data_IF_818460747076
#
_entry.id   IF_818460747076
#
_cell.length_a   1.000
_cell.length_b   1.000
_cell.length_c   1.000
_cell.angle_alpha   90.00
_cell.angle_beta   90.00
_cell.angle_gamma   90.00
#
_symmetry.space_group_name_H-M   'P 1'
#
loop_
_entity.id
_entity.type
_entity.pdbx_description
1 polymer ?
#
# COMPACT_ATOMS: atom_id res chain seq x y z
N UNK A 1 91.36 -12.75 -22.75
CA UNK A 1 89.48 -13.26 -22.48
C UNK A 1 89.37 -13.17 -21.08
N UNK A 2 88.57 -12.57 -20.75
CA UNK A 2 87.84 -12.35 -19.67
C UNK A 2 86.55 -12.55 -19.34
N UNK A 3 85.99 -13.98 -18.58
CA UNK A 3 84.61 -14.41 -18.41
C UNK A 3 83.91 -13.07 -17.54
N UNK A 4 83.22 -13.08 -18.27
CA UNK A 4 82.11 -12.02 -17.13
C UNK A 4 81.14 -12.97 -16.63
N UNK A 5 81.20 -12.66 -15.17
CA UNK A 5 79.95 -13.20 -14.23
C UNK A 5 78.48 -13.28 -14.82
N UNK A 6 77.74 -14.75 -14.72
CA UNK A 6 76.15 -14.91 -14.64
C UNK A 6 75.25 -13.81 -13.87
N UNK A 7 74.84 -13.07 -15.58
CA UNK A 7 73.30 -12.50 -14.47
C UNK A 7 72.26 -13.24 -13.76
N UNK A 8 72.14 -13.31 -12.44
CA UNK A 8 71.38 -14.12 -11.27
C UNK A 8 70.43 -13.10 -11.57
N UNK A 9 69.55 -12.75 -12.80
CA UNK A 9 68.07 -11.69 -12.28
C UNK A 9 66.97 -12.49 -11.48
N UNK A 10 66.71 -11.66 -10.42
CA UNK A 10 65.26 -12.32 -9.03
C UNK A 10 64.62 -13.17 -10.55
N UNK A 11 64.13 -14.23 -9.67
CA UNK A 11 62.71 -15.31 -10.40
C UNK A 11 61.95 -14.34 -9.70
N UNK A 12 60.87 -13.80 -10.78
CA UNK A 12 59.55 -13.08 -10.21
C UNK A 12 58.96 -14.56 -9.81
N UNK A 13 59.05 -14.88 -8.25
CA UNK A 13 57.58 -15.35 -7.74
C UNK A 13 56.29 -14.72 -8.14
N UNK A 14 55.76 -15.03 -9.65
CA UNK A 14 54.33 -14.79 -9.84
C UNK A 14 53.13 -15.42 -8.99
N UNK A 15 53.10 -14.27 -8.01
CA UNK A 15 51.91 -15.05 -6.86
C UNK A 15 50.89 -15.71 -7.84
N UNK A 16 50.77 -16.43 -7.29
CA UNK A 16 49.76 -17.74 -7.07
C UNK A 16 48.06 -17.39 -7.34
N UNK A 17 47.86 -16.39 -6.50
CA UNK A 17 47.08 -15.32 -5.67
C UNK A 17 46.15 -14.66 -6.87
N UNK A 18 46.49 -15.22 -8.76
CA UNK A 18 45.37 -15.04 -9.61
C UNK A 18 44.61 -16.23 -10.18
N UNK A 19 44.46 -17.10 -9.70
CA UNK A 19 43.75 -18.27 -9.77
C UNK A 19 42.33 -18.44 -9.11
N UNK A 20 42.11 -17.45 -8.29
CA UNK A 20 41.05 -17.71 -7.53
C UNK A 20 39.74 -16.58 -8.47
N UNK A 21 39.38 -16.07 -8.98
CA UNK A 21 38.65 -15.40 -9.69
C UNK A 21 37.41 -16.94 -10.35
N UNK A 22 36.75 -17.04 -9.03
CA UNK A 22 35.32 -18.37 -9.59
C UNK A 22 35.10 -16.97 -10.59
N UNK A 23 34.68 -17.70 -11.83
CA UNK A 23 33.62 -16.83 -12.46
C UNK A 23 32.22 -17.22 -12.11
N UNK A 24 32.31 -15.93 -10.57
CA UNK A 24 30.70 -15.94 -10.38
C UNK A 24 29.86 -16.33 -11.81
N UNK A 25 29.28 -17.32 -11.75
CA UNK A 25 28.09 -17.44 -12.86
C UNK A 25 26.84 -16.71 -11.97
N UNK A 26 26.58 -15.50 -13.56
CA UNK A 26 25.26 -14.43 -13.04
C UNK A 26 24.38 -15.01 -12.36
N UNK A 27 23.76 -15.41 -11.27
CA UNK A 27 22.67 -15.61 -10.64
C UNK A 27 22.16 -14.66 -11.67
N UNK A 28 21.05 -15.26 -12.28
CA UNK A 28 20.05 -14.46 -13.25
C UNK A 28 18.91 -13.77 -11.96
N UNK A 29 19.04 -12.56 -11.87
CA UNK A 29 18.26 -11.77 -11.06
C UNK A 29 16.95 -11.86 -11.84
N UNK A 30 15.78 -12.85 -10.87
CA UNK A 30 14.75 -12.62 -11.40
C UNK A 30 14.40 -11.11 -11.13
N UNK A 31 14.44 -10.16 -11.99
CA UNK A 31 14.11 -8.88 -11.82
C UNK A 31 12.43 -8.71 -11.47
N UNK A 32 12.04 -9.09 -10.43
CA UNK A 32 10.29 -9.22 -10.36
C UNK A 32 10.26 -7.44 -10.44
N UNK A 33 9.67 -7.11 -11.91
CA UNK A 33 9.42 -6.17 -13.00
C UNK A 33 8.10 -5.83 -12.24
N UNK A 34 8.06 -5.45 -10.76
CA UNK A 34 6.85 -4.44 -10.13
C UNK A 34 6.38 -3.42 -11.59
N UNK A 35 4.93 -3.72 -11.97
CA UNK A 35 5.01 -2.86 -12.93
C UNK A 35 4.14 -1.23 -12.15
N UNK A 36 4.23 -0.27 -12.63
CA UNK A 36 3.35 0.87 -11.89
C UNK A 36 1.88 0.62 -11.96
N UNK A 37 1.18 -0.15 -13.03
CA UNK A 37 0.03 -0.60 -13.17
C UNK A 37 -0.24 -1.81 -12.26
N UNK A 38 0.60 -2.59 -11.87
CA UNK A 38 0.51 -3.74 -11.26
C UNK A 38 0.14 -3.19 -9.35
N UNK A 39 0.96 -2.33 -9.25
CA UNK A 39 0.97 -1.41 -7.66
C UNK A 39 -0.29 -1.01 -7.64
N UNK A 40 -0.97 -0.11 -8.74
CA UNK A 40 -1.90 0.73 -8.56
C UNK A 40 -2.98 0.12 -8.47
N UNK A 41 -3.18 -1.30 -8.99
CA UNK A 41 -4.04 -2.33 -9.13
C UNK A 41 -4.10 -3.06 -8.05
N UNK A 42 -3.08 -3.46 -7.03
CA UNK A 42 -2.77 -3.82 -5.98
C UNK A 42 -3.62 -2.94 -4.67
N UNK A 43 -3.03 -1.34 -4.66
CA UNK A 43 -3.42 -0.33 -3.96
C UNK A 43 -5.49 -0.65 -4.23
N UNK A 44 -6.20 -0.85 -5.50
CA UNK A 44 -7.37 -0.34 -5.21
C UNK A 44 -7.86 -1.63 -4.64
N UNK A 45 -7.42 -3.06 -5.05
CA UNK A 45 -7.80 -4.35 -4.33
C UNK A 45 -7.65 -4.18 -2.64
N UNK A 46 -6.67 -3.74 -1.96
CA UNK A 46 -6.27 -3.24 -0.89
C UNK A 46 -7.13 -1.96 -0.40
N UNK A 47 -7.46 -1.14 -0.94
CA UNK A 47 -8.58 -0.13 -0.22
C UNK A 47 -10.11 -0.80 -0.67
N UNK A 48 -10.09 -1.23 -1.56
CA UNK A 48 -11.68 -2.01 -1.48
C UNK A 48 -11.71 -3.27 -0.38
N UNK A 49 -10.77 -3.83 -0.34
CA UNK A 49 -10.90 -5.14 0.72
C UNK A 49 -10.82 -4.31 1.88
N UNK A 50 -9.94 -3.68 2.17
CA UNK A 50 -9.37 -3.51 3.42
C UNK A 50 -10.74 -2.25 3.95
N UNK A 51 -11.76 -1.47 3.34
CA UNK A 51 -12.96 -0.80 3.72
C UNK A 51 -13.99 -1.76 4.19
N UNK A 52 -14.27 -2.86 2.85
CA UNK A 52 -15.19 -3.83 3.48
C UNK A 52 -15.39 -4.22 4.48
N UNK A 53 -13.98 -5.02 4.78
CA UNK A 53 -13.41 -5.62 6.11
C UNK A 53 -13.71 -4.87 7.28
N UNK A 54 -13.34 -3.41 7.20
CA UNK A 54 -13.04 -2.33 8.02
C UNK A 54 -14.84 -2.60 8.36
N UNK A 55 -15.80 -2.25 7.34
CA UNK A 55 -17.27 -1.77 7.47
C UNK A 55 -18.00 -3.33 8.02
N UNK A 56 -17.22 -4.64 7.91
CA UNK A 56 -17.75 -5.81 8.58
C UNK A 56 -17.73 -5.87 9.82
N UNK A 57 -16.38 -5.28 10.30
CA UNK A 57 -15.60 -5.10 11.56
C UNK A 57 -17.06 -4.29 12.35
N UNK A 58 -17.08 -3.08 12.09
CA UNK A 58 -17.92 -1.85 12.56
C UNK A 58 -19.28 -2.81 12.71
N UNK A 59 -20.13 -3.57 11.85
CA UNK A 59 -21.06 -4.09 11.69
C UNK A 59 -21.45 -5.05 12.84
N UNK A 60 -20.31 -5.94 12.88
CA UNK A 60 -20.23 -7.18 13.95
C UNK A 60 -20.03 -6.65 15.59
N UNK A 61 -19.08 -5.87 15.37
CA UNK A 61 -18.64 -5.06 16.79
C UNK A 61 -19.32 -3.82 17.26
N UNK A 62 -20.04 -3.48 16.50
CA UNK A 62 -20.86 -2.07 16.85
C UNK A 62 -20.24 -0.93 17.73
N UNK A 63 -18.72 -0.91 17.13
CA UNK A 63 -17.50 -0.24 17.70
C UNK A 63 -16.83 0.20 16.41
N UNK A 64 -16.86 2.14 16.13
CA UNK A 64 -16.06 2.55 15.08
C UNK A 64 -14.81 2.64 15.44
N UNK A 65 -13.97 1.68 14.91
CA UNK A 65 -12.30 1.12 15.41
C UNK A 65 -11.55 2.31 14.56
N UNK A 66 -11.41 3.36 14.97
CA UNK A 66 -10.97 4.19 13.94
C UNK A 66 -8.95 3.99 13.51
N UNK A 67 -8.40 3.11 14.45
CA UNK A 67 -7.12 2.95 14.00
C UNK A 67 -7.19 1.46 12.61
N UNK A 68 -8.43 1.18 12.61
CA UNK A 68 -8.31 0.23 11.33
C UNK A 68 -8.46 1.34 10.08
N UNK A 69 -8.52 2.22 10.31
CA UNK A 69 -8.81 3.25 9.09
C UNK A 69 -7.62 3.15 8.31
N UNK A 70 -6.32 3.45 9.74
CA UNK A 70 -4.89 4.34 9.30
C UNK A 70 -4.42 2.49 8.89
N UNK A 71 -4.90 1.32 9.50
CA UNK A 71 -4.50 0.24 8.48
C UNK A 71 -4.55 -0.46 7.12
N UNK A 72 -6.22 0.45 7.05
CA UNK A 72 -6.59 0.23 5.34
C UNK A 72 -5.59 1.27 4.58
N UNK A 73 -5.23 2.76 5.00
CA UNK A 73 -4.18 2.90 4.84
C UNK A 73 -3.01 2.72 4.25
N UNK A 74 -2.57 2.07 5.33
CA UNK A 74 -1.47 1.60 5.41
C UNK A 74 -0.51 0.39 4.12
N UNK A 75 -2.19 -0.45 4.66
CA UNK A 75 -2.11 -1.78 3.64
C UNK A 75 -1.92 -1.19 2.28
N UNK A 76 -2.82 -0.14 1.33
CA UNK A 76 -3.14 0.68 0.14
C UNK A 76 -1.74 1.12 -0.04
N UNK A 77 -1.34 1.87 0.71
CA UNK A 77 0.38 2.34 0.57
C UNK A 77 1.50 1.37 0.68
N UNK A 78 1.20 0.28 1.27
CA UNK A 78 2.42 -1.03 1.14
C UNK A 78 1.78 -1.89 -0.50
N UNK A 79 0.77 -1.68 -0.01
CA UNK A 79 0.91 -2.37 -2.01
C UNK A 79 1.23 -1.35 -3.21
N UNK A 80 1.18 -0.17 -2.89
CA UNK A 80 1.99 0.72 -4.24
C UNK A 80 3.31 0.85 -3.98
N UNK A 81 3.79 0.39 -2.83
CA UNK A 81 5.33 0.33 -2.37
C UNK A 81 6.22 -1.03 -2.77
N UNK A 82 5.16 -2.05 -2.47
CA UNK A 82 5.93 -3.10 -3.42
C UNK A 82 5.64 -3.97 -4.47
N UNK A 83 4.90 -3.28 -5.04
CA UNK A 83 4.15 -4.21 -6.52
C UNK A 83 4.17 -3.15 -7.46
N UNK A 84 4.87 -1.70 -7.01
CA UNK A 84 4.58 -0.58 -8.47
C UNK A 84 6.26 -0.16 -9.09
N UNK A 85 6.92 -1.33 -8.92
CA UNK A 85 8.34 -1.16 -9.18
C UNK A 85 9.42 -0.13 -8.55
N UNK A 86 10.64 -0.46 -8.97
CA UNK A 86 12.01 0.28 -8.51
C UNK A 86 11.49 1.94 -8.19
N UNK A 87 10.66 2.77 -9.00
CA UNK A 87 10.17 3.92 -8.48
C UNK A 87 9.27 4.57 -8.22
N UNK A 88 8.37 4.89 -7.49
CA UNK A 88 7.46 5.11 -6.38
C UNK A 88 7.33 6.25 -6.98
N UNK A 89 6.75 7.30 -7.22
CA UNK A 89 6.37 8.28 -8.00
C UNK A 89 5.68 9.61 -6.97
N UNK A 90 5.54 10.97 -7.18
CA UNK A 90 4.58 11.62 -6.05
C UNK A 90 3.05 11.40 -6.00
N UNK A 91 2.69 11.28 -7.72
CA UNK A 91 1.61 11.11 -7.79
C UNK A 91 0.86 9.63 -7.75
N UNK A 92 2.01 8.54 -7.77
CA UNK A 92 1.36 7.20 -7.01
C UNK A 92 1.16 7.18 -5.24
N UNK A 93 2.07 8.07 -4.86
CA UNK A 93 1.35 8.32 -3.34
C UNK A 93 0.52 9.42 -3.12
N UNK A 94 -0.24 10.35 -3.95
CA UNK A 94 -1.35 10.86 -3.92
C UNK A 94 -2.46 9.64 -4.42
N UNK A 95 -2.48 9.04 -5.14
CA UNK A 95 -3.12 8.02 -6.11
C UNK A 95 -3.37 7.11 -4.87
N UNK A 96 -2.34 6.69 -3.69
CA UNK A 96 -2.60 5.40 -3.01
C UNK A 96 -3.47 6.68 -1.87
N UNK A 97 -3.01 7.48 -1.71
CA UNK A 97 -4.07 8.45 -0.73
C UNK A 97 -5.23 8.43 -0.83
N UNK A 98 -5.76 8.69 -1.86
CA UNK A 98 -7.05 9.24 -2.65
C UNK A 98 -7.93 7.72 -2.39
N UNK A 99 -7.05 6.57 -2.99
CA UNK A 99 -7.77 5.30 -3.05
C UNK A 99 -7.77 4.73 -1.35
N UNK A 100 -7.29 5.14 -0.97
CA UNK A 100 -7.65 4.56 0.59
C UNK A 100 -8.28 5.33 1.27
N UNK A 101 -8.78 6.76 1.22
CA UNK A 101 -9.79 7.54 1.31
C UNK A 101 -11.16 6.77 1.07
N UNK A 102 -11.12 6.82 -0.38
CA UNK A 102 -12.38 6.19 -1.25
C UNK A 102 -12.23 4.92 -0.89
N UNK A 103 -11.56 3.31 -0.39
CA UNK A 103 -11.95 2.77 0.61
C UNK A 103 -12.64 3.43 1.82
N UNK A 104 -11.88 3.75 2.48
CA UNK A 104 -13.26 4.35 4.33
C UNK A 104 -14.19 4.71 3.60
N UNK A 105 -14.76 5.65 2.54
CA UNK A 105 -16.27 6.46 2.40
C UNK A 105 -16.68 5.20 1.81
N UNK A 106 -16.31 3.60 0.98
CA UNK A 106 -17.07 2.76 0.73
C UNK A 106 -17.32 1.86 2.01
N UNK A 107 -16.48 1.55 2.79
CA UNK A 107 -16.98 1.10 4.10
C UNK A 107 -17.94 1.41 4.81
N UNK A 108 -17.66 2.83 4.93
CA UNK A 108 -18.79 3.70 5.73
C UNK A 108 -20.48 4.02 4.73
N UNK A 109 -20.15 3.97 4.01
CA UNK A 109 -21.37 3.26 3.14
C UNK A 109 -22.09 2.17 3.09
N UNK A 110 -21.29 1.08 3.09
CA UNK A 110 -21.75 0.03 3.58
C UNK A 110 -22.44 0.04 5.00
N UNK A 111 -21.95 0.51 5.88
CA UNK A 111 -22.09 0.24 7.22
C UNK A 111 -23.66 1.13 7.15
N UNK A 112 -23.62 2.32 6.53
CA UNK A 112 -24.91 3.18 6.54
C UNK A 112 -25.79 2.44 5.52
N UNK A 113 -26.02 1.78 4.43
CA UNK A 113 -27.06 0.60 4.66
C UNK A 113 -27.34 -0.12 4.84
N UNK A 114 -26.29 -1.11 5.64
CA UNK A 114 -26.84 -1.89 6.80
C UNK A 114 -27.57 -1.40 7.72
N UNK A 115 -27.46 -0.04 8.50
CA UNK A 115 -27.94 0.46 9.59
C UNK A 115 -29.05 0.75 8.98
N UNK A 116 -29.72 1.46 7.94
CA UNK A 116 -30.91 2.02 7.06
C UNK A 116 -31.28 0.49 7.01
N UNK A 117 -31.28 -0.69 6.58
CA UNK A 117 -31.72 -1.83 6.53
C UNK A 117 -32.16 -2.41 8.10
N UNK A 118 -31.42 -2.43 9.17
CA UNK A 118 -31.60 -2.35 10.42
C UNK A 118 -33.13 -1.92 10.89
N UNK A 119 -33.35 -0.30 10.73
CA UNK A 119 -33.67 0.44 10.61
C UNK A 119 -35.42 0.19 10.29
N UNK A 120 -35.08 -0.21 8.50
CA UNK A 120 -36.63 -0.84 8.32
C UNK A 120 -37.11 -2.16 8.81
N UNK A 121 -35.92 -3.01 9.15
CA UNK A 121 -36.80 -3.99 9.69
C UNK A 121 -37.46 -3.48 11.20
N UNK A 122 -36.74 -2.84 11.93
CA UNK A 122 -36.75 -3.12 13.34
C UNK A 122 -37.64 -1.85 13.60
N UNK A 123 -37.60 -1.07 13.29
CA UNK A 123 -38.48 0.13 14.01
C UNK A 123 -40.29 0.63 12.85
N UNK A 124 -39.34 -0.20 11.44
CA UNK A 124 -40.93 0.08 10.36
C UNK A 124 -41.21 -1.18 10.28
N UNK A 125 -41.16 -2.24 10.77
CA UNK A 125 -41.94 -3.13 10.35
C UNK A 125 -41.59 -3.71 8.82
N UNK A 126 -41.11 -2.71 8.25
CA UNK A 126 -41.13 -3.03 6.38
C UNK A 126 -39.94 -3.88 5.89
N UNK A 127 -40.16 -4.10 4.67
CA UNK A 127 -39.25 -5.60 4.52
C UNK A 127 -38.17 -5.05 3.85
N UNK A 128 -36.80 -5.33 4.68
CA UNK A 128 -36.02 -4.65 4.21
C UNK A 128 -35.12 -4.62 2.30
N UNK A 129 -35.25 -5.51 1.90
CA UNK A 129 -35.42 -6.23 0.74
C UNK A 129 -35.44 -4.88 -0.62
N UNK A 130 -36.18 -3.91 0.02
CA UNK A 130 -36.54 -2.72 -0.44
C UNK A 130 -35.32 -1.88 -1.06
N UNK A 131 -34.24 -2.45 -0.41
CA UNK A 131 -33.06 -1.03 0.34
C UNK A 131 -31.97 -2.18 -0.65
N UNK A 132 -31.53 -1.79 -1.61
CA UNK A 132 -30.06 -2.15 -2.46
C UNK A 132 -29.29 -1.66 -1.89
N UNK A 133 -27.84 -2.35 -1.78
CA UNK A 133 -26.20 -1.97 -1.63
C UNK A 133 -25.45 -0.90 -2.68
N UNK A 134 -26.35 -1.45 -3.71
CA UNK A 134 -25.98 -0.75 -4.77
C UNK A 134 -27.48 0.02 -5.82
N UNK A 135 -28.35 0.42 -4.90
CA UNK A 135 -29.20 1.43 -5.25
C UNK A 135 -28.80 2.76 -5.61
N UNK A 136 -29.19 3.34 -6.91
CA UNK A 136 -28.90 4.53 -7.32
C UNK A 136 -29.50 5.95 -5.95
N UNK A 137 -30.80 5.50 -5.50
CA UNK A 137 -31.32 6.26 -4.15
C UNK A 137 -30.60 6.66 -3.32
N UNK A 138 -30.06 5.29 -2.80
CA UNK A 138 -29.27 5.48 -1.96
C UNK A 138 -27.81 5.94 -1.65
N UNK A 139 -27.57 5.81 -3.21
CA UNK A 139 -26.11 6.35 -3.37
C UNK A 139 -26.11 8.22 -2.99
N UNK A 140 -27.76 8.23 -3.80
CA UNK A 140 -28.05 9.85 -4.48
C UNK A 140 -28.30 10.32 -2.86
N UNK A 141 -28.75 9.93 -2.01
CA UNK A 141 -28.99 9.82 -0.58
C UNK A 141 -27.71 10.18 0.28
N UNK A 142 -26.93 9.27 0.14
CA UNK A 142 -25.78 9.47 0.82
C UNK A 142 -24.76 10.34 0.18
N UNK A 143 -25.01 10.71 -0.60
CA UNK A 143 -24.32 11.78 -1.28
C UNK A 143 -24.80 13.13 -0.50
N UNK A 144 -25.81 13.42 -0.85
CA UNK A 144 -26.65 14.51 -0.47
C UNK A 144 -26.55 14.98 0.76
N UNK A 145 -26.83 14.07 1.53
CA UNK A 145 -26.76 14.16 3.03
C UNK A 145 -25.09 13.43 3.92
N UNK A 146 -24.02 13.49 3.02
CA UNK A 146 -22.92 13.38 3.59
C UNK A 146 -22.24 14.44 4.50
N UNK A 147 -22.78 15.27 5.10
CA UNK A 147 -22.46 16.06 6.13
C UNK A 147 -22.51 15.53 7.26
N UNK A 148 -24.08 15.40 7.24
CA UNK A 148 -25.11 14.70 8.47
C UNK A 148 -24.28 13.16 8.92
N UNK A 149 -23.90 12.02 7.48
CA UNK A 149 -23.78 10.86 7.84
C UNK A 149 -22.36 10.94 8.59
N UNK A 150 -21.47 11.61 7.64
CA UNK A 150 -20.26 11.99 7.59
C UNK A 150 -19.71 13.06 9.23
N UNK A 151 -19.81 12.05 10.11
CA UNK A 151 -18.87 13.09 11.62
C UNK A 151 -17.84 13.93 11.54
N UNK A 152 -17.05 14.65 11.85
CA UNK A 152 -16.14 14.91 12.24
C UNK A 152 -14.95 13.92 12.50
N UNK A 153 -15.30 13.19 13.31
CA UNK A 153 -14.67 11.67 13.60
C UNK A 153 -13.76 11.48 12.66
N UNK A 154 -15.04 10.86 11.77
CA UNK A 154 -14.36 10.37 10.23
C UNK A 154 -13.27 10.94 9.34
N UNK A 155 -13.77 12.22 9.45
CA UNK A 155 -12.74 13.32 8.59
C UNK A 155 -11.24 12.91 9.05
N UNK A 156 -10.94 12.66 10.69
CA UNK A 156 -9.85 12.60 10.97
C UNK A 156 -9.39 11.17 10.63
N UNK A 157 -10.80 10.27 10.77
CA UNK A 157 -9.92 8.99 10.26
C UNK A 157 -9.55 8.67 8.48
N UNK A 158 -10.54 9.55 7.82
CA UNK A 158 -10.09 9.65 6.57
C UNK A 158 -8.60 10.39 6.42
N UNK A 159 -8.41 11.25 6.94
CA UNK A 159 -7.09 12.07 7.07
C UNK A 159 -6.08 11.34 7.48
N UNK A 160 -5.92 10.50 8.53
CA UNK A 160 -5.28 9.61 9.48
C UNK A 160 -4.94 8.30 8.68
N UNK A 161 -6.09 7.80 7.30
CA UNK A 161 -5.28 7.04 6.18
C UNK A 161 -5.05 6.90 4.74
N UNK A 162 -5.28 8.30 4.60
CA UNK A 162 -4.55 9.70 3.57
C UNK A 162 -3.08 9.64 3.88
N UNK A 163 -2.86 10.02 5.73
CA UNK A 163 -1.56 9.75 5.63
C UNK A 163 -0.48 8.59 5.84
N UNK A 164 -0.82 7.80 6.18
CA UNK A 164 -0.78 6.14 6.51
C UNK A 164 -0.14 5.26 5.06
N UNK A 165 -1.28 5.42 4.08
CA UNK A 165 -1.10 5.39 2.69
C UNK A 165 -0.07 6.28 1.93
N UNK A 166 0.41 7.68 2.28
CA UNK A 166 1.20 8.43 1.54
C UNK A 166 2.56 7.97 2.29
N UNK A 167 2.56 7.82 3.37
CA UNK A 167 4.05 7.79 4.35
C UNK A 167 4.30 6.33 3.55
N UNK A 168 3.34 5.30 3.83
CA UNK A 168 4.34 3.64 3.63
C UNK A 168 4.21 3.70 2.08
N UNK A 169 3.68 4.14 1.31
CA UNK A 169 3.95 4.57 -0.04
C UNK A 169 5.20 4.90 -0.75
N UNK A 170 5.83 6.03 0.26
CA UNK A 170 6.75 6.55 -0.01
C UNK A 170 8.24 5.92 0.21
N UNK A 171 8.21 4.33 1.00
CA UNK A 171 9.11 3.80 1.75
C UNK A 171 10.25 4.65 2.39
N UNK A 172 11.15 3.92 3.61
CA UNK A 172 11.56 4.77 4.35
C UNK A 172 12.96 5.11 3.61
N UNK A 173 13.00 5.98 2.42
CA UNK A 173 14.29 6.13 1.88
C UNK A 173 15.15 7.22 2.71
N UNK A 174 14.66 7.81 3.77
CA UNK A 174 15.27 8.25 4.36
C UNK A 174 16.18 8.16 5.44
N UNK A 175 16.30 6.84 5.66
CA UNK A 175 17.53 6.09 6.36
C UNK A 175 18.41 5.75 5.46
N UNK A 176 19.12 5.32 4.08
CA UNK A 176 19.70 5.50 2.74
C UNK A 176 20.42 6.71 2.84
N UNK A 177 20.09 8.10 2.82
CA UNK A 177 21.36 8.87 2.39
C UNK A 177 21.87 8.88 3.74
N UNK A 178 22.47 8.43 4.48
CA UNK A 178 23.39 8.61 5.83
C UNK A 178 24.20 7.67 5.58
N UNK A 179 24.52 7.16 4.45
CA UNK A 179 25.31 6.10 4.64
C UNK A 179 26.36 6.31 3.44
N UNK A 180 26.12 7.60 2.65
CA UNK A 180 27.75 8.30 2.12
C UNK A 180 27.93 9.17 2.19
N UNK A 181 28.03 9.74 3.44
CA UNK A 181 29.14 11.14 3.53
C UNK A 181 30.08 10.62 4.76
#
# INVERSE_FOLDING_TARGET
>A
MTLGPPADGPLSVRSITDAGAVNEVPTPRVEEHGSRVGGLAAAVLAALGGGLLWAVAVIVTHYDIGILAALVGAATGYAVHRLGGATVTMADRVAASVLAAGGILLGKYVIFVHELKDALKNQFHTNPDVVGYFDSRELHFFVHNFTEIVHASYILWIALAMLAAFRVSGGNNVLGRRRLR
#
